data_IF_556799279352
#
_entry.id   IF_556799279352
#
_cell.length_a   1.000
_cell.length_b   1.000
_cell.length_c   1.000
_cell.angle_alpha   90.00
_cell.angle_beta   90.00
_cell.angle_gamma   90.00
#
_symmetry.space_group_name_H-M   'P 1'
#
loop_
_entity.id
_entity.type
_entity.pdbx_description
1 polymer ?
#
# COMPACT_ATOMS: atom_id res chain seq x y z
N UNK A 1 32.55 -11.43 0.31
CA UNK A 1 31.37 -12.18 0.33
C UNK A 1 30.73 -12.36 -0.51
N UNK A 2 30.40 -13.40 -0.85
CA UNK A 2 29.80 -13.77 -1.92
C UNK A 2 27.97 -13.27 -1.83
N UNK A 3 27.87 -12.01 -2.69
CA UNK A 3 26.26 -11.78 -2.97
C UNK A 3 25.73 -13.21 -3.35
N UNK A 4 25.31 -13.93 -2.28
CA UNK A 4 23.99 -14.41 -2.78
C UNK A 4 22.92 -13.64 -3.32
N UNK A 5 22.33 -13.74 -4.16
CA UNK A 5 21.09 -12.76 -4.88
C UNK A 5 20.11 -13.07 -3.93
N UNK A 6 19.79 -12.17 -2.78
CA UNK A 6 18.60 -12.10 -1.94
C UNK A 6 17.66 -12.58 -2.52
N UNK A 7 16.99 -13.56 -2.77
CA UNK A 7 15.21 -13.67 -3.68
C UNK A 7 14.11 -13.20 -2.91
N UNK A 8 13.85 -11.84 -3.71
CA UNK A 8 12.84 -11.16 -3.65
C UNK A 8 11.76 -11.31 -2.90
N UNK A 9 11.22 -12.83 -3.48
CA UNK A 9 9.77 -13.71 -3.21
C UNK A 9 9.82 -14.21 -1.82
N UNK A 10 11.21 -14.38 -1.67
CA UNK A 10 11.27 -15.23 0.01
C UNK A 10 11.55 -13.88 0.96
N UNK A 11 11.82 -12.82 0.58
CA UNK A 11 11.33 -11.78 1.38
C UNK A 11 10.74 -11.59 1.78
N UNK A 12 9.37 -11.21 0.41
CA UNK A 12 8.08 -11.24 0.69
C UNK A 12 7.83 -12.04 1.71
N UNK A 13 7.57 -13.41 1.29
CA UNK A 13 6.78 -14.58 1.86
C UNK A 13 7.53 -14.37 3.43
N UNK A 14 8.50 -14.51 3.78
CA UNK A 14 8.99 -14.43 4.98
C UNK A 14 8.60 -13.26 6.26
N UNK A 15 8.29 -11.73 5.24
CA UNK A 15 7.53 -10.91 5.98
C UNK A 15 6.10 -11.39 6.24
N UNK A 16 5.43 -11.88 5.12
CA UNK A 16 3.90 -12.29 5.38
C UNK A 16 3.59 -13.16 6.03
N UNK A 17 4.28 -14.46 6.43
CA UNK A 17 4.34 -15.51 6.77
C UNK A 17 4.97 -15.81 8.83
N UNK A 18 5.43 -14.76 8.57
CA UNK A 18 5.63 -14.28 10.11
C UNK A 18 4.92 -15.33 11.29
N UNK A 19 5.40 -15.86 12.22
CA UNK A 19 4.70 -16.30 13.37
C UNK A 19 4.44 -15.38 14.21
N UNK A 20 5.97 -15.40 14.99
CA UNK A 20 6.52 -14.31 16.09
C UNK A 20 7.24 -13.06 15.56
N UNK A 21 7.25 -11.68 16.48
CA UNK A 21 7.88 -10.99 16.48
C UNK A 21 9.39 -11.08 16.33
N UNK A 22 10.04 -12.09 16.65
CA UNK A 22 11.30 -12.57 15.93
C UNK A 22 11.21 -12.50 14.55
N UNK A 23 10.88 -13.51 14.12
CA UNK A 23 10.49 -13.72 12.54
C UNK A 23 10.19 -12.06 11.81
N UNK A 24 9.39 -11.74 12.70
CA UNK A 24 9.04 -10.40 12.22
C UNK A 24 9.85 -9.42 11.96
N UNK A 25 10.58 -9.04 12.70
CA UNK A 25 11.89 -8.01 13.29
C UNK A 25 12.71 -8.76 12.16
N UNK A 26 13.35 -9.99 11.83
CA UNK A 26 14.45 -10.17 10.83
C UNK A 26 13.99 -9.86 9.65
N UNK A 27 12.27 -10.79 9.42
CA UNK A 27 11.76 -10.12 7.54
C UNK A 27 11.96 -8.42 7.69
N UNK A 28 11.79 -7.78 8.60
CA UNK A 28 12.06 -6.24 8.37
C UNK A 28 12.91 -5.84 8.21
N UNK A 29 14.06 -6.48 8.57
CA UNK A 29 15.77 -6.03 8.87
C UNK A 29 15.86 -6.64 7.36
N UNK A 30 15.45 -7.73 6.70
CA UNK A 30 15.93 -8.46 5.08
C UNK A 30 15.55 -7.20 4.14
N UNK A 31 14.33 -6.29 4.46
CA UNK A 31 13.39 -5.50 3.72
C UNK A 31 14.21 -4.70 3.86
N UNK A 32 14.66 -3.89 4.64
CA UNK A 32 15.59 -2.86 4.92
C UNK A 32 17.02 -2.72 4.21
N UNK A 33 17.36 -3.67 4.41
CA UNK A 33 19.43 -4.49 3.84
C UNK A 33 18.76 -4.36 2.09
N UNK A 34 17.74 -4.98 2.01
CA UNK A 34 17.20 -5.14 0.29
C UNK A 34 17.73 -3.28 -0.52
N UNK A 35 16.65 -3.16 0.45
CA UNK A 35 16.22 -1.07 0.26
C UNK A 35 17.52 -0.53 0.02
N UNK A 36 18.71 -0.55 1.01
CA UNK A 36 19.97 -0.18 1.09
C UNK A 36 21.23 -0.88 0.15
N UNK A 37 20.80 -1.96 -0.37
CA UNK A 37 22.00 -2.57 -0.83
C UNK A 37 21.85 -2.89 -2.33
N UNK A 38 20.47 -2.87 -3.01
CA UNK A 38 20.29 -3.47 -3.84
C UNK A 38 19.34 -2.27 -4.84
N UNK A 39 19.89 -2.25 -6.32
CA UNK A 39 18.70 -1.56 -7.21
C UNK A 39 17.52 -1.32 -6.86
N UNK A 40 16.83 -0.30 -7.59
CA UNK A 40 15.57 0.06 -7.49
C UNK A 40 14.76 -0.68 -7.94
N UNK A 41 14.63 -1.23 -9.03
CA UNK A 41 14.12 -2.09 -10.03
C UNK A 41 14.22 -3.44 -9.47
N UNK A 42 15.14 -4.07 -8.02
CA UNK A 42 14.61 -5.05 -7.22
C UNK A 42 14.11 -4.58 -6.50
N UNK A 43 13.97 -3.80 -6.10
CA UNK A 43 13.01 -3.36 -4.65
C UNK A 43 11.21 -3.30 -5.67
N UNK A 44 11.21 -2.88 -6.51
CA UNK A 44 10.00 -2.48 -7.41
C UNK A 44 9.35 -4.40 -7.43
N UNK A 45 10.47 -5.10 -8.15
CA UNK A 45 9.53 -6.40 -7.86
C UNK A 45 9.46 -7.25 -6.49
N UNK A 46 10.51 -6.38 -5.90
CA UNK A 46 10.12 -7.04 -4.19
C UNK A 46 8.62 -6.66 -3.66
N UNK A 47 8.41 -5.32 -4.21
CA UNK A 47 7.12 -4.78 -3.80
C UNK A 47 5.70 -5.73 -4.65
N UNK A 48 6.17 -5.70 -5.85
CA UNK A 48 5.13 -6.56 -6.53
C UNK A 48 4.57 -7.90 -6.04
N UNK A 49 6.03 -8.86 -5.46
CA UNK A 49 5.85 -9.90 -4.75
C UNK A 49 5.31 -9.67 -3.39
N UNK A 50 5.50 -8.80 -3.02
CA UNK A 50 4.76 -8.40 -1.18
C UNK A 50 3.64 -8.53 -1.37
N UNK A 51 3.36 -7.36 -2.87
CA UNK A 51 1.45 -7.41 -2.89
C UNK A 51 0.70 -9.07 -3.18
N UNK A 52 1.70 -9.53 -3.96
CA UNK A 52 0.84 -10.73 -4.80
C UNK A 52 0.89 -12.01 -3.81
N UNK A 53 2.23 -11.82 -2.89
CA UNK A 53 1.94 -13.09 -1.95
C UNK A 53 1.26 -12.67 -0.69
N UNK A 54 0.71 -11.65 -0.03
CA UNK A 54 0.08 -11.09 0.63
C UNK A 54 -1.36 -11.27 0.39
N UNK A 55 -2.10 -11.00 -1.05
CA UNK A 55 -3.34 -10.93 -1.63
C UNK A 55 -3.45 -12.59 -1.88
N UNK A 56 -2.41 -13.37 -2.03
CA UNK A 56 -2.70 -14.58 -1.84
C UNK A 56 -2.79 -15.69 -0.83
N UNK A 57 -1.98 -15.03 0.02
CA UNK A 57 -2.20 -15.98 1.88
C UNK A 57 -3.56 -15.16 2.35
N UNK A 58 -4.33 -14.14 2.07
CA UNK A 58 -5.68 -13.87 2.21
C UNK A 58 -7.01 -14.51 1.83
N UNK A 59 -6.37 -14.29 0.22
CA UNK A 59 -7.51 -15.15 -0.36
C UNK A 59 -7.32 -16.60 0.01
N UNK A 60 -6.20 -16.99 0.40
CA UNK A 60 -6.36 -18.64 0.73
C UNK A 60 -7.40 -18.87 2.37
N UNK A 61 -7.29 -17.69 2.91
CA UNK A 61 -7.79 -17.82 4.12
C UNK A 61 -9.59 -17.51 3.75
N UNK A 62 -9.69 -16.72 3.48
CA UNK A 62 -11.31 -16.59 2.41
C UNK A 62 -11.84 -17.69 1.97
N UNK A 63 -11.16 -18.65 1.17
CA UNK A 63 -11.51 -20.10 0.87
C UNK A 63 -11.87 -20.69 2.08
N UNK A 64 -10.96 -20.66 2.89
CA UNK A 64 -11.25 -21.55 4.14
C UNK A 64 -12.55 -21.09 4.39
N UNK A 65 -12.73 -19.79 4.60
CA UNK A 65 -14.08 -19.31 5.30
C UNK A 65 -15.48 -19.74 4.49
N UNK A 66 -15.38 -19.65 3.61
CA UNK A 66 -16.14 -19.62 2.34
C UNK A 66 -16.44 -21.50 2.67
N UNK A 67 -15.57 -21.88 2.80
CA UNK A 67 -15.85 -23.66 3.01
C UNK A 67 -16.52 -23.68 4.10
N UNK A 68 -15.92 -22.97 4.98
CA UNK A 68 -16.85 -23.37 6.63
C UNK A 68 -18.17 -22.93 6.55
N UNK A 69 -18.84 -22.53 5.50
CA UNK A 69 -20.47 -22.38 5.21
C UNK A 69 -20.67 -20.89 5.85
N UNK A 70 -19.77 -20.19 6.63
CA UNK A 70 -20.18 -18.91 7.43
C UNK A 70 -20.40 -17.62 6.87
N UNK A 71 -20.11 -17.86 5.03
CA UNK A 71 -20.42 -16.24 4.72
C UNK A 71 -21.83 -16.41 3.98
N UNK A 72 -21.81 -15.41 3.50
CA UNK A 72 -23.40 -14.83 2.72
C UNK A 72 -23.13 -15.43 1.25
N UNK A 73 -24.38 -15.39 1.10
CA UNK A 73 -24.51 -16.00 -0.77
C UNK A 73 -23.78 -15.14 -1.77
N UNK A 74 -23.67 -13.71 -1.43
CA UNK A 74 -22.77 -12.85 -2.53
C UNK A 74 -21.01 -12.83 -2.54
N UNK A 75 -20.61 -13.64 -1.32
CA UNK A 75 -19.19 -13.79 -1.29
C UNK A 75 -19.07 -15.24 -1.73
N UNK A 76 -19.76 -16.12 -1.77
CA UNK A 76 -19.39 -17.92 -2.49
C UNK A 76 -19.31 -17.28 -4.19
N UNK A 77 -20.80 -16.62 -4.76
CA UNK A 77 -20.87 -16.41 -5.76
C UNK A 77 -19.46 -15.51 -6.43
N UNK A 78 -19.21 -14.12 -5.87
CA UNK A 78 -17.81 -13.51 -5.90
C UNK A 78 -16.83 -14.38 -6.24
N UNK A 79 -16.66 -15.07 -5.30
CA UNK A 79 -15.18 -16.42 -5.38
C UNK A 79 -15.07 -17.17 -6.42
N UNK A 80 -16.14 -18.05 -6.90
CA UNK A 80 -16.50 -18.58 -8.01
C UNK A 80 -16.29 -17.76 -9.02
N UNK A 81 -16.64 -16.49 -9.36
CA UNK A 81 -16.40 -16.16 -9.96
C UNK A 81 -14.67 -15.02 -10.45
N UNK A 82 -14.32 -15.06 -9.43
CA UNK A 82 -13.16 -14.39 -9.22
C UNK A 82 -11.47 -15.68 -9.92
N UNK A 83 -12.15 -16.81 -9.45
CA UNK A 83 -11.48 -18.02 -9.23
C UNK A 83 -12.00 -18.18 -11.55
N UNK A 84 -12.91 -18.21 -11.23
CA UNK A 84 -13.13 -18.29 -13.60
C UNK A 84 -12.96 -17.51 -14.43
N UNK A 85 -12.87 -16.08 -13.35
CA UNK A 85 -12.55 -14.97 -14.59
C UNK A 85 -10.80 -14.79 -15.40
N UNK A 86 -10.77 -14.89 -16.04
CA UNK A 86 -9.09 -14.95 -16.95
C UNK A 86 -8.40 -13.54 -16.65
N UNK A 87 -7.17 -13.60 -16.12
CA UNK A 87 -5.97 -12.88 -15.54
C UNK A 87 -5.20 -12.93 -16.73
N UNK A 88 -5.24 -11.82 -17.67
CA UNK A 88 -4.31 -12.05 -18.37
C UNK A 88 -2.77 -12.04 -18.19
N UNK A 89 -1.95 -12.62 -18.66
CA UNK A 89 -0.20 -12.78 -18.34
C UNK A 89 0.62 -11.72 -18.52
N UNK A 90 0.26 -10.58 -19.01
CA UNK A 90 0.91 -9.12 -19.28
C UNK A 90 -0.31 -8.45 -18.77
N UNK A 91 0.05 -6.98 -18.80
CA UNK A 91 -1.08 -5.90 -18.87
C UNK A 91 -1.67 -5.96 -20.26
N UNK A 92 -2.73 -5.31 -20.47
CA UNK A 92 -3.22 -5.38 -22.35
C UNK A 92 -4.11 -3.80 -22.41
N UNK A 93 -3.15 -3.22 -22.89
CA UNK A 93 -4.22 -2.21 -23.31
C UNK A 93 -6.08 -1.96 -23.40
N UNK A 94 -6.12 -0.75 -22.93
CA UNK A 94 -7.43 -0.68 -23.48
C UNK A 94 -7.70 1.06 -23.98
N UNK A 95 -8.65 0.16 -25.60
CA UNK A 95 -8.26 1.41 -26.33
C UNK A 95 -10.04 1.68 -26.76
N UNK A 96 -10.73 0.74 -26.41
CA UNK A 96 -12.02 0.90 -26.56
C UNK A 96 -12.41 2.03 -25.98
N UNK A 97 -13.85 2.51 -26.27
CA UNK A 97 -14.51 3.43 -25.19
C UNK A 97 -15.56 2.51 -24.62
N UNK A 98 -16.13 1.66 -25.12
CA UNK A 98 -16.43 0.21 -24.14
C UNK A 98 -15.54 -0.28 -23.15
N UNK A 99 -14.46 -0.51 -23.25
CA UNK A 99 -13.69 -1.56 -22.59
C UNK A 99 -13.32 -0.17 -21.42
N UNK A 100 -13.15 1.05 -21.79
CA UNK A 100 -12.49 2.05 -20.96
C UNK A 100 -13.92 2.09 -19.70
N UNK A 101 -14.93 2.51 -20.32
CA UNK A 101 -15.79 2.12 -19.35
C UNK A 101 -16.16 1.31 -18.18
N UNK A 102 -16.14 0.25 -18.83
CA UNK A 102 -15.89 -1.25 -17.74
C UNK A 102 -14.82 -0.80 -17.03
N UNK A 103 -13.96 -0.70 -17.46
CA UNK A 103 -12.84 -0.53 -16.58
C UNK A 103 -12.99 0.53 -15.19
N UNK A 104 -13.93 1.50 -15.60
CA UNK A 104 -14.31 2.80 -14.38
C UNK A 104 -15.09 1.61 -13.61
N UNK A 105 -16.12 1.37 -14.24
CA UNK A 105 -17.63 0.31 -13.65
C UNK A 105 -16.83 -0.56 -12.72
N UNK A 106 -15.80 -1.53 -12.86
CA UNK A 106 -14.94 -1.82 -12.32
C UNK A 106 -14.33 -1.16 -10.91
N UNK A 107 -13.37 -0.59 -11.27
CA UNK A 107 -12.91 0.26 -10.44
C UNK A 107 -13.84 0.76 -9.04
N UNK A 108 -14.77 1.25 -9.68
CA UNK A 108 -15.99 2.07 -8.65
C UNK A 108 -16.61 0.86 -8.06
N UNK A 109 -16.66 -0.49 -8.34
CA UNK A 109 -17.45 -1.40 -7.47
C UNK A 109 -17.18 -1.43 -5.71
N UNK A 110 -18.22 -0.44 -5.52
CA UNK A 110 -17.40 -0.43 -3.47
C UNK A 110 -18.09 -1.77 -2.75
N UNK A 111 -18.93 -2.52 -3.64
CA UNK A 111 -18.87 -4.12 -2.23
C UNK A 111 -19.41 -5.25 -3.22
N UNK A 112 -19.11 -6.35 -2.81
CA UNK A 112 -19.87 -7.47 -3.71
C UNK A 112 -21.51 -7.53 -3.25
N UNK A 113 -22.43 -7.01 -2.69
CA UNK A 113 -23.68 -6.34 -3.13
C UNK A 113 -24.02 -5.51 -4.10
N UNK A 114 -22.93 -4.77 -4.97
CA UNK A 114 -23.19 -4.05 -5.91
C UNK A 114 -22.71 -4.94 -6.95
N UNK A 115 -21.36 -5.53 -6.72
CA UNK A 115 -21.24 -6.35 -7.64
C UNK A 115 -21.91 -7.38 -8.08
N UNK A 116 -22.55 -7.98 -7.36
CA UNK A 116 -23.78 -8.93 -7.78
C UNK A 116 -24.91 -8.72 -7.94
N UNK A 117 -25.32 -7.27 -7.67
CA UNK A 117 -26.52 -6.47 -8.60
C UNK A 117 -26.36 -6.63 -10.25
N UNK A 118 -25.10 -6.76 -10.12
CA UNK A 118 -24.69 -5.92 -11.50
C UNK A 118 -23.98 -6.55 -12.55
N UNK A 119 -23.49 -8.09 -11.69
CA UNK A 119 -22.81 -9.27 -12.48
C UNK A 119 -22.93 -9.99 -13.77
N UNK A 120 -24.49 -10.07 -13.60
CA UNK A 120 -25.33 -10.50 -15.24
C UNK A 120 -24.76 -9.63 -16.55
N UNK A 121 -24.94 -8.02 -15.90
CA UNK A 121 -24.56 -7.12 -17.03
C UNK A 121 -23.04 -7.39 -17.08
N UNK A 122 -22.54 -7.29 -16.28
CA UNK A 122 -20.82 -6.90 -16.33
C UNK A 122 -20.15 -8.27 -17.02
N UNK A 123 -20.53 -9.44 -17.00
CA UNK A 123 -19.84 -10.55 -17.20
C UNK A 123 -20.36 -10.55 -18.60
N UNK A 124 -21.38 -10.19 -19.14
CA UNK A 124 -22.23 -10.40 -20.22
C UNK A 124 -21.32 -9.34 -21.18
N UNK A 125 -21.42 -7.78 -21.43
CA UNK A 125 -20.49 -7.13 -21.97
C UNK A 125 -18.92 -7.04 -21.62
N UNK A 126 -18.18 -7.87 -20.86
CA UNK A 126 -16.71 -7.95 -21.24
C UNK A 126 -16.76 -9.04 -22.07
N UNK A 127 -17.94 -9.94 -22.19
CA UNK A 127 -18.06 -11.07 -23.60
C UNK A 127 -17.86 -9.98 -24.76
N UNK A 128 -18.85 -9.25 -25.19
CA UNK A 128 -18.63 -8.74 -26.04
C UNK A 128 -17.59 -7.66 -26.18
N UNK A 129 -16.32 -7.65 -25.55
CA UNK A 129 -15.27 -7.21 -25.92
C UNK A 129 -14.55 -7.86 -26.94
N UNK A 130 -13.17 -7.35 -27.56
CA UNK A 130 -12.42 -7.87 -28.43
C UNK A 130 -11.63 -9.10 -27.15
N UNK A 131 -10.75 -10.27 -27.90
CA UNK A 131 -10.56 -10.84 -26.87
C UNK A 131 -9.14 -10.53 -25.59
N UNK A 132 -8.33 -9.67 -26.23
CA UNK A 132 -7.67 -8.55 -25.60
C UNK A 132 -8.30 -7.75 -24.30
N UNK A 133 -8.94 -7.10 -25.05
CA UNK A 133 -9.60 -6.28 -23.95
C UNK A 133 -10.67 -6.47 -22.83
N UNK A 134 -11.27 -7.84 -23.28
CA UNK A 134 -12.36 -8.48 -22.63
C UNK A 134 -11.29 -9.24 -21.57
N UNK A 135 -9.74 -10.05 -21.93
CA UNK A 135 -8.49 -10.28 -20.97
C UNK A 135 -8.39 -9.00 -19.65
N UNK A 136 -8.22 -8.07 -20.66
CA UNK A 136 -7.87 -6.89 -19.74
C UNK A 136 -9.06 -6.69 -18.75
N UNK A 137 -9.91 -6.38 -19.16
CA UNK A 137 -11.26 -6.05 -17.83
C UNK A 137 -11.38 -7.56 -17.09
N UNK A 138 -11.45 -8.42 -17.91
CA UNK A 138 -11.75 -9.87 -16.54
C UNK A 138 -10.55 -9.30 -15.56
N UNK A 139 -9.23 -9.51 -15.95
CA UNK A 139 -8.37 -9.42 -14.94
C UNK A 139 -9.01 -8.34 -14.13
N UNK A 140 -9.01 -7.45 -14.29
CA UNK A 140 -9.37 -6.12 -13.55
C UNK A 140 -10.34 -6.23 -12.40
N UNK A 141 -11.40 -7.15 -12.99
CA UNK A 141 -12.48 -7.55 -12.06
C UNK A 141 -11.79 -8.26 -11.18
N UNK A 142 -11.43 -9.63 -11.68
CA UNK A 142 -11.37 -10.61 -10.97
C UNK A 142 -10.07 -10.30 -9.85
N UNK A 143 -9.40 -9.08 -9.87
CA UNK A 143 -8.38 -8.37 -9.03
C UNK A 143 -8.99 -7.31 -8.29
N UNK A 144 -10.22 -6.96 -8.52
CA UNK A 144 -11.22 -5.86 -7.55
C UNK A 144 -11.87 -7.08 -6.83
N UNK A 145 -12.92 -7.94 -7.18
CA UNK A 145 -13.51 -8.79 -6.29
C UNK A 145 -12.35 -9.77 -5.33
N UNK A 146 -11.32 -9.96 -5.54
CA UNK A 146 -10.35 -10.44 -4.89
C UNK A 146 -10.04 -9.15 -3.71
N UNK A 147 -10.43 -7.80 -3.47
CA UNK A 147 -10.16 -7.01 -3.01
C UNK A 147 -11.42 -6.96 -2.13
N UNK A 148 -12.28 -6.70 -2.81
CA UNK A 148 -13.82 -6.94 -1.69
C UNK A 148 -14.24 -8.45 -1.30
N UNK A 149 -13.65 -9.32 -1.59
CA UNK A 149 -13.55 -10.89 -0.59
C UNK A 149 -12.62 -10.73 0.44
N UNK A 150 -11.71 -10.28 0.60
CA UNK A 150 -10.63 -9.60 1.50
C UNK A 150 -11.33 -8.77 2.54
N UNK A 151 -11.87 -7.66 1.93
CA UNK A 151 -12.40 -6.84 2.71
C UNK A 151 -13.63 -7.24 3.48
N UNK A 152 -14.72 -7.84 2.68
CA UNK A 152 -15.80 -7.86 3.56
C UNK A 152 -15.61 -9.44 4.32
N UNK A 153 -14.49 -10.56 4.11
CA UNK A 153 -14.82 -11.73 5.08
C UNK A 153 -13.87 -11.30 5.99
N UNK A 154 -12.75 -10.98 5.80
CA UNK A 154 -11.37 -10.62 6.78
C UNK A 154 -11.37 -9.41 7.11
N UNK A 155 -11.68 -8.54 7.22
CA UNK A 155 -11.04 -7.12 7.57
C UNK A 155 -11.89 -6.92 9.46
N UNK A 156 -13.40 -7.19 8.85
CA UNK A 156 -13.72 -7.48 10.80
C UNK A 156 -14.07 -8.72 10.95
N UNK A 157 -13.33 -10.00 10.90
CA UNK A 157 -13.80 -11.11 11.18
C UNK A 157 -11.68 -11.46 11.61
N UNK A 158 -10.75 -10.57 12.28
CA UNK A 158 -9.51 -11.01 12.58
C UNK A 158 -9.50 -11.87 14.14
N UNK A 159 -10.22 -12.21 14.68
CA UNK A 159 -10.85 -11.87 16.23
C UNK A 159 -10.44 -12.69 16.63
N UNK A 160 -9.05 -12.63 17.47
CA UNK A 160 -8.14 -13.39 18.08
C UNK A 160 -6.38 -14.28 17.54
N UNK A 161 -6.73 -14.09 16.09
CA UNK A 161 -5.66 -14.41 15.33
C UNK A 161 -4.76 -13.05 15.36
N UNK A 162 -4.08 -12.80 16.03
CA UNK A 162 -2.90 -12.28 15.61
C UNK A 162 -2.06 -12.20 14.58
N UNK A 163 -1.70 -13.08 13.49
CA UNK A 163 -0.73 -13.38 12.76
C UNK A 163 -2.10 -12.89 11.35
N UNK A 164 -2.96 -12.97 11.29
CA UNK A 164 -4.21 -12.93 10.44
C UNK A 164 -4.14 -11.23 10.35
N UNK A 165 -4.38 -10.61 11.47
CA UNK A 165 -4.66 -8.89 11.98
C UNK A 165 -3.22 -8.34 11.34
N UNK A 166 -2.19 -8.47 11.45
CA UNK A 166 -1.08 -8.00 10.65
C UNK A 166 -1.24 -8.36 9.34
N UNK A 167 -1.23 -9.79 9.10
CA UNK A 167 -1.36 -9.45 7.14
C UNK A 167 -2.80 -8.76 6.75
N UNK A 168 -3.73 -8.80 7.26
CA UNK A 168 -4.66 -7.79 7.03
C UNK A 168 -4.20 -6.29 6.87
N UNK A 169 -4.05 -5.89 8.26
CA UNK A 169 -3.22 -4.45 8.33
C UNK A 169 -2.00 -4.21 6.88
N UNK A 170 -1.28 -5.72 6.74
CA UNK A 170 -0.06 -5.32 5.68
C UNK A 170 -1.07 -5.11 4.18
N UNK A 171 -2.06 -5.83 3.78
CA UNK A 171 -2.65 -5.49 3.34
C UNK A 171 -3.80 -4.48 2.97
N UNK A 172 -3.97 -3.62 3.82
CA UNK A 172 -4.63 -2.06 3.67
C UNK A 172 -3.40 -1.23 3.36
N UNK A 173 -2.33 -1.57 3.74
CA UNK A 173 -1.47 -0.56 3.75
C UNK A 173 -1.13 -0.90 2.07
N UNK A 174 -0.61 -1.78 1.39
CA UNK A 174 -0.32 -2.27 0.43
C UNK A 174 -1.49 -1.60 -0.94
N UNK A 175 -2.88 -2.42 -0.43
CA UNK A 175 -3.53 -1.74 -1.11
C UNK A 175 -4.14 0.11 -1.19
N UNK A 176 -3.62 0.22 -0.23
CA UNK A 176 -3.86 1.92 -0.71
C UNK A 176 -2.62 2.91 -1.37
N UNK A 177 -1.25 2.21 -0.94
CA UNK A 177 -0.27 2.31 -1.50
C UNK A 177 -0.50 2.26 -3.18
N UNK A 178 -1.21 0.89 -3.61
CA UNK A 178 -1.74 0.91 -4.70
C UNK A 178 -2.04 1.50 -5.32
N UNK A 179 -3.64 1.98 -5.08
CA UNK A 179 -4.54 2.86 -5.33
C UNK A 179 -4.09 4.38 -5.22
N UNK A 180 -3.03 5.14 -4.94
CA UNK A 180 -2.52 6.13 -4.83
C UNK A 180 -1.41 5.71 -5.85
N UNK A 181 -0.86 5.07 -6.49
CA UNK A 181 0.45 4.80 -7.17
C UNK A 181 1.85 4.75 -6.86
N UNK A 182 2.05 4.37 -5.43
CA UNK A 182 3.14 4.54 -4.75
C UNK A 182 3.68 3.16 -4.21
N UNK A 183 2.79 2.15 -4.98
CA UNK A 183 3.16 0.89 -4.19
C UNK A 183 4.39 0.22 -4.70
N UNK A 184 5.61 0.72 -5.91
CA UNK A 184 6.55 0.36 -6.33
C UNK A 184 7.99 0.75 -5.38
N UNK A 185 7.63 2.23 -4.17
CA UNK A 185 8.27 1.95 -3.06
C UNK A 185 8.03 1.85 -1.96
N UNK A 186 6.56 1.34 -1.56
CA UNK A 186 6.40 0.99 -0.24
C UNK A 186 7.25 -0.10 0.42
N UNK A 187 8.32 -0.58 -0.34
CA UNK A 187 9.26 -1.31 0.94
C UNK A 187 10.17 -0.29 1.72
N UNK A 188 10.19 0.56 0.85
CA UNK A 188 11.23 1.89 1.87
C UNK A 188 10.83 2.29 2.93
N UNK A 189 9.16 2.26 2.97
CA UNK A 189 8.17 2.85 3.84
C UNK A 189 7.56 1.71 4.88
N UNK A 190 8.24 0.51 4.84
CA UNK A 190 7.63 -0.30 5.77
C UNK A 190 8.93 -0.12 7.06
N UNK A 191 7.84 -0.31 8.47
CA UNK A 191 8.73 -0.12 9.61
C UNK A 191 7.49 -0.98 10.55
N UNK A 192 8.43 -0.60 11.98
CA UNK A 192 7.37 -1.21 12.83
C UNK A 192 6.95 -0.31 14.16
N UNK A 193 6.06 -0.15 14.28
CA UNK A 193 5.86 0.70 15.69
C UNK A 193 6.45 0.25 16.95
N UNK A 194 6.26 1.08 17.97
CA UNK A 194 6.87 0.90 19.41
C UNK A 194 6.13 -0.39 20.23
N UNK A 195 4.52 -0.79 19.39
CA UNK A 195 4.27 -1.93 19.66
C UNK A 195 4.58 -2.94 19.03
N UNK A 196 5.93 -2.77 18.11
CA UNK A 196 6.32 -4.02 17.51
C UNK A 196 5.06 -5.04 15.92
N UNK A 197 4.63 -3.88 15.76
CA UNK A 197 3.20 -3.99 14.94
C UNK A 197 4.08 -3.31 13.43
N UNK A 198 3.48 -3.98 12.36
CA UNK A 198 3.89 -3.26 11.03
C UNK A 198 3.07 -1.97 10.44
N UNK A 199 4.01 -1.19 10.39
CA UNK A 199 3.32 -0.13 9.61
C UNK A 199 3.79 0.37 8.53
N UNK A 200 3.35 1.10 7.84
CA UNK A 200 3.46 2.03 6.50
C UNK A 200 3.78 3.73 6.78
N UNK A 201 4.76 3.82 6.62
CA UNK A 201 5.20 5.61 6.86
C UNK A 201 5.19 5.99 5.03
N UNK A 202 4.44 5.43 4.42
CA UNK A 202 4.01 5.87 2.97
C UNK A 202 2.99 6.89 3.11
N UNK A 203 3.08 8.32 2.66
CA UNK A 203 2.32 9.70 2.85
C UNK A 203 0.55 9.12 2.99
N UNK A 204 0.42 8.40 1.57
CA UNK A 204 -0.87 7.96 1.84
C UNK A 204 -1.82 6.90 2.96
N UNK A 205 -0.66 6.36 3.92
CA UNK A 205 -0.91 5.48 4.91
C UNK A 205 -0.90 5.73 6.49
N UNK A 206 -0.30 6.97 6.52
CA UNK A 206 0.23 8.24 7.45
C UNK A 206 -1.40 8.32 7.84
N UNK A 207 -1.89 8.13 9.59
CA UNK A 207 -3.18 8.21 9.67
C UNK A 207 -3.59 10.10 10.23
N UNK A 208 -4.51 10.14 10.05
CA UNK A 208 -4.76 11.38 10.98
C UNK A 208 -4.75 11.22 12.16
N UNK A 209 -3.88 12.10 12.92
CA UNK A 209 -3.65 12.07 14.36
C UNK A 209 -2.26 11.74 14.58
N UNK A 210 -1.64 10.91 13.82
CA UNK A 210 -0.18 10.65 14.04
C UNK A 210 0.46 11.91 14.68
N UNK A 211 1.46 11.64 15.31
CA UNK A 211 3.10 12.17 15.95
C UNK A 211 4.33 12.32 14.73
N UNK A 212 4.42 13.92 14.59
CA UNK A 212 5.49 14.40 14.19
C UNK A 212 6.53 13.20 13.96
N UNK A 213 7.04 12.42 14.36
CA UNK A 213 7.90 11.47 14.85
C UNK A 213 7.90 10.56 13.33
N UNK A 214 6.51 10.31 13.20
CA UNK A 214 5.89 9.62 11.53
C UNK A 214 6.10 10.36 10.96
N UNK A 215 6.01 11.95 10.77
CA UNK A 215 5.85 12.33 9.32
C UNK A 215 7.42 12.53 9.20
N UNK A 216 8.10 12.89 10.32
CA UNK A 216 9.78 13.25 10.13
C UNK A 216 10.36 11.71 9.72
N UNK A 217 9.98 11.08 10.04
CA UNK A 217 10.77 9.57 9.66
C UNK A 217 10.26 9.29 7.90
N UNK A 218 8.92 9.35 7.30
CA UNK A 218 8.74 9.48 6.39
C UNK A 218 9.45 10.43 5.96
N UNK A 219 9.84 11.88 5.98
CA UNK A 219 10.41 12.64 5.50
C UNK A 219 12.16 12.22 5.56
N UNK A 220 12.23 11.48 6.11
CA UNK A 220 13.69 11.24 6.43
C UNK A 220 13.74 9.99 5.49
N UNK A 221 13.06 9.08 4.79
CA UNK A 221 13.40 8.35 3.74
C UNK A 221 12.85 9.13 2.45
N UNK A 222 12.35 9.93 2.30
CA UNK A 222 12.68 10.74 1.25
C UNK A 222 13.75 11.54 1.37
N UNK A 223 14.32 12.25 2.18
CA UNK A 223 15.60 12.58 1.77
C UNK A 223 16.68 11.23 1.31
N UNK A 224 16.37 10.17 1.99
CA UNK A 224 17.48 8.97 1.17
C UNK A 224 17.32 8.82 -0.14
N UNK A 225 15.73 9.00 -0.77
CA UNK A 225 15.48 8.66 -1.84
C UNK A 225 15.71 9.66 -3.09
N UNK A 226 15.59 11.17 -2.36
CA UNK A 226 15.95 12.46 -3.01
C UNK A 226 16.39 12.18 -4.20
N UNK A 227 18.23 11.25 -3.95
CA UNK A 227 19.11 10.94 -4.91
C UNK A 227 18.77 9.60 -6.10
N UNK A 228 18.13 8.91 -5.53
CA UNK A 228 18.48 7.66 -5.81
C UNK A 228 16.63 7.12 -6.64
N UNK A 229 15.97 8.33 -6.38
CA UNK A 229 14.88 7.55 -7.05
C UNK A 229 14.65 8.38 -8.58
N UNK A 230 13.80 8.61 -9.49
CA UNK A 230 13.09 9.22 -10.60
C UNK A 230 12.64 10.94 -10.33
N UNK A 231 12.78 12.01 -10.69
CA UNK A 231 12.47 13.07 -9.85
C UNK A 231 10.89 12.85 -10.37
N UNK A 232 10.34 12.36 -10.86
CA UNK A 232 8.58 12.36 -10.99
C UNK A 232 8.22 11.48 -9.60
N UNK A 233 8.23 10.46 -9.71
CA UNK A 233 8.02 9.96 -8.57
C UNK A 233 8.53 10.32 -7.37
N UNK A 234 9.71 10.87 -7.00
CA UNK A 234 10.05 11.87 -5.70
C UNK A 234 9.01 13.05 -5.35
N UNK A 235 8.89 13.79 -6.66
CA UNK A 235 7.82 14.96 -6.52
C UNK A 235 6.58 14.46 -6.24
N UNK A 236 5.98 13.69 -6.77
CA UNK A 236 5.01 12.84 -6.01
C UNK A 236 4.87 12.56 -4.96
N UNK A 237 5.21 11.51 -3.67
CA UNK A 237 5.68 11.36 -2.56
C UNK A 237 6.03 12.70 -1.93
N UNK A 238 6.65 13.95 -2.49
CA UNK A 238 6.87 14.90 -1.39
C UNK A 238 5.55 15.45 -1.66
N UNK A 239 4.99 15.66 -2.90
CA UNK A 239 3.53 16.47 -2.82
C UNK A 239 2.60 15.46 -1.78
N UNK A 240 2.08 14.24 -2.04
CA UNK A 240 1.61 14.25 -1.41
C UNK A 240 1.94 13.65 0.32
N UNK A 241 3.21 14.04 0.59
CA UNK A 241 3.46 14.15 2.29
C UNK A 241 3.17 15.42 2.60
N UNK A 242 3.30 16.87 1.66
CA UNK A 242 3.22 17.99 2.04
C UNK A 242 1.59 18.18 2.45
N UNK A 243 1.07 17.66 1.17
CA UNK A 243 -0.49 17.75 1.79
C UNK A 243 -1.15 16.95 2.59
N UNK A 244 -0.47 15.64 3.12
CA UNK A 244 -1.07 15.12 4.29
C UNK A 244 -0.54 16.12 5.83
N UNK A 245 1.13 16.61 5.82
CA UNK A 245 1.28 17.50 7.14
C UNK A 245 0.37 18.34 7.02
N UNK A 246 0.10 19.29 5.86
CA UNK A 246 -0.71 20.66 5.74
C UNK A 246 -1.99 20.43 6.41
N UNK A 247 -2.70 19.39 6.16
CA UNK A 247 -4.27 18.97 6.50
C UNK A 247 -3.99 18.35 8.14
N UNK A 248 -3.13 17.45 8.55
CA UNK A 248 -3.15 17.72 10.09
C UNK A 248 -2.48 18.37 10.56
N UNK A 249 -1.39 19.40 9.98
CA UNK A 249 -1.25 20.96 10.65
C UNK A 249 -2.97 21.95 10.95
N UNK A 250 -3.21 22.16 10.22
CA UNK A 250 -5.03 22.73 9.94
C UNK A 250 -5.86 22.26 10.74
N UNK A 251 -5.81 20.81 11.19
CA UNK A 251 -6.90 20.02 11.66
C UNK A 251 -6.47 20.11 12.79
N UNK A 252 -5.14 19.97 13.98
CA UNK A 252 -5.04 20.57 14.93
C UNK A 252 -4.77 22.05 15.52
N UNK A 253 -4.70 22.67 14.61
CA UNK A 253 -5.10 24.26 14.72
C UNK A 253 -6.53 24.67 15.14
N UNK A 254 -7.23 24.26 14.17
CA UNK A 254 -8.90 23.90 14.56
C UNK A 254 -8.96 23.23 15.35
N UNK A 255 -8.57 22.83 16.40
CA UNK A 255 -8.70 21.83 17.48
C UNK A 255 -8.08 22.47 18.40
N UNK A 256 -7.61 23.15 18.51
CA UNK A 256 -7.25 24.35 19.64
C UNK A 256 -5.90 23.84 20.23
N UNK A 257 -5.36 23.33 19.18
CA UNK A 257 -4.03 22.37 19.79
C UNK A 257 -2.31 22.96 19.35
N UNK A 258 -2.03 23.99 20.16
CA UNK A 258 -0.84 24.45 20.45
C UNK A 258 0.10 23.62 20.80
N UNK A 259 0.53 22.54 20.53
CA UNK A 259 1.59 20.95 21.46
C UNK A 259 2.61 21.52 20.63
N UNK A 260 3.96 20.99 21.50
CA UNK A 260 5.30 20.68 20.55
C UNK A 260 5.44 20.06 19.38
N UNK A 261 3.96 18.86 19.48
CA UNK A 261 3.94 18.22 18.25
C UNK A 261 3.71 19.00 16.50
N UNK A 262 2.56 20.19 17.21
CA UNK A 262 1.73 20.92 15.91
C UNK A 262 2.93 22.00 15.54
N UNK A 263 4.45 22.02 16.48
CA UNK A 263 4.66 23.21 15.71
C UNK A 263 5.68 22.45 15.32
N UNK A 264 6.33 21.20 15.74
CA UNK A 264 7.22 20.36 14.66
C UNK A 264 6.72 20.00 13.46
N UNK A 265 5.32 20.19 13.18
CA UNK A 265 4.98 19.29 11.72
C UNK A 265 4.53 20.69 11.12
N UNK A 266 4.34 22.15 11.73
CA UNK A 266 4.08 23.36 11.32
C UNK A 266 5.77 23.58 10.53
N UNK A 267 6.93 23.18 11.41
CA UNK A 267 8.12 23.24 10.78
C UNK A 267 8.54 22.52 9.70
N UNK A 268 7.67 21.62 9.86
CA UNK A 268 8.46 20.43 8.48
C UNK A 268 7.04 20.78 7.56
N UNK A 269 6.29 21.66 7.75
CA UNK A 269 4.91 22.09 6.18
C UNK A 269 5.91 23.21 5.58
N UNK A 270 6.59 23.86 6.22
CA UNK A 270 7.35 25.10 5.98
C UNK A 270 8.34 24.60 5.27
N UNK A 271 9.12 23.88 5.43
CA UNK A 271 10.41 22.77 4.86
C UNK A 271 9.58 22.17 3.65
N UNK A 272 8.64 21.69 3.63
CA UNK A 272 8.52 20.46 2.41
C UNK A 272 8.23 21.65 1.27
N UNK A 273 6.94 22.66 1.73
CA UNK A 273 6.70 23.85 0.79
C UNK A 273 8.07 24.43 0.54
N UNK A 274 8.78 24.82 0.43
CA UNK A 274 10.01 24.82 -0.24
C UNK A 274 10.72 23.71 -1.36
N UNK A 275 10.35 22.66 -0.88
CA UNK A 275 10.97 21.34 -1.66
C UNK A 275 10.27 21.19 -2.44
N UNK A 276 8.59 21.38 -2.59
CA UNK A 276 7.45 21.65 -3.76
C UNK A 276 8.00 22.38 -4.65
N UNK A 277 8.02 23.73 -4.10
CA UNK A 277 8.30 25.10 -4.74
C UNK A 277 9.06 24.90 -5.25
N UNK A 278 10.72 24.43 -5.27
CA UNK A 278 11.72 24.93 -5.77
C UNK A 278 12.51 23.64 -6.58
N UNK A 279 11.30 22.31 -6.59
CA UNK A 279 11.96 21.12 -6.79
C UNK A 279 13.08 20.74 -6.40
N UNK A 280 13.72 21.29 -5.64
CA UNK A 280 15.36 20.92 -4.99
C UNK A 280 15.49 20.25 -3.47
N UNK A 281 16.20 19.28 -3.20
CA UNK A 281 16.12 18.54 -2.13
C UNK A 281 17.15 18.58 -1.17
N UNK A 282 17.59 20.07 -1.47
CA UNK A 282 18.70 20.94 -0.47
C UNK A 282 18.25 21.23 0.35
N UNK A 283 16.70 21.60 0.73
CA UNK A 283 16.09 21.58 2.41
C UNK A 283 16.05 20.43 2.95
N UNK A 284 16.62 19.41 2.44
CA UNK A 284 16.84 18.27 3.28
C UNK A 284 18.01 18.38 3.83
N UNK A 285 19.38 19.54 3.34
CA UNK A 285 20.69 20.00 4.26
C UNK A 285 19.98 20.82 5.27
N UNK A 286 19.26 21.19 5.68
CA UNK A 286 18.72 22.19 6.42
C UNK A 286 19.14 21.52 7.73
N UNK A 287 20.23 22.20 8.78
CA UNK A 287 20.79 21.30 10.20
C UNK A 287 19.62 21.14 11.08
N UNK A 288 18.75 21.81 11.08
CA UNK A 288 17.48 22.13 11.70
C UNK A 288 16.75 20.39 11.23
N UNK A 289 16.48 20.35 10.24
CA UNK A 289 15.55 18.86 9.83
C UNK A 289 16.04 18.03 11.00
N UNK A 290 17.66 17.47 10.61
CA UNK A 290 18.56 16.78 11.22
C UNK A 290 18.50 16.61 13.00
N UNK A 291 18.43 17.62 13.61
CA UNK A 291 18.25 17.97 15.10
C UNK A 291 16.96 17.61 15.34
N UNK A 292 15.91 18.01 14.32
CA UNK A 292 14.57 17.31 15.25
C UNK A 292 14.30 16.16 15.24
N UNK A 293 14.64 15.40 14.00
CA UNK A 293 14.96 13.91 13.48
C UNK A 293 15.43 13.81 14.36
N UNK A 294 16.81 13.55 15.41
CA UNK A 294 16.94 13.13 16.14
C UNK A 294 16.44 13.73 17.35
N UNK A 295 16.66 14.41 18.19
CA UNK A 295 15.48 14.62 18.75
C UNK A 295 14.29 13.37 19.36
N UNK A 296 13.64 13.69 17.91
CA UNK A 296 12.14 12.72 17.94
C UNK A 296 12.91 10.82 18.13
N UNK A 297 14.09 11.03 17.46
CA UNK A 297 14.36 9.24 17.39
C UNK A 297 15.14 9.04 18.71
N UNK A 298 15.43 9.82 19.59
CA UNK A 298 16.17 9.42 20.79
C UNK A 298 15.48 9.98 21.75
N UNK A 299 13.76 9.81 21.65
CA UNK A 299 12.91 9.90 22.73
C UNK A 299 11.68 8.30 22.97
#
# INVERSE_FOLDING_TARGET
>A
MKNESVNPIAVAQNLVTAQNPEELQEAMKAIHCNCLTQPVDTIRELAKHLEAVTKATLMDRVREEVKNGSCAENVSVALEDAENLVNPALPAPIFSAKARQLALDVKYLSSLGDYCNQRVQLLDEIQHLTGEEAEAISGRLAERLGDLLIFEVLVDNTDGDKVLARQVRLWQMLHMAREEGQMQLAPYFLALDEDGNVQSLLPCCIPIGAPAKVFYSCAGILKALAYQQDVWEYNALVNALHEKVQTEVLQRISRGRDDENTRLLAELFALLRVVVSSHSPAVWDYPRFEEIKKKLEGN
#
